data_IF_553676370915
#
_entry.id   IF_553676370915
#
_cell.length_a   1.000
_cell.length_b   1.000
_cell.length_c   1.000
_cell.angle_alpha   90.00
_cell.angle_beta   90.00
_cell.angle_gamma   90.00
#
_symmetry.space_group_name_H-M   'P 1'
#
loop_
_entity.id
_entity.type
_entity.pdbx_description
1 polymer ?
#
# COMPACT_ATOMS: atom_id res chain seq x y z
N UNK A 1 -5.46 -8.83 -1.86
CA UNK A 1 -5.09 -9.45 -0.56
C UNK A 1 -4.85 -11.15 -1.27
N UNK A 2 -3.59 -11.38 -0.56
CA UNK A 2 -2.63 -12.39 -1.12
C UNK A 2 -3.68 -13.99 0.11
N UNK A 3 -3.56 -13.44 1.28
CA UNK A 3 -3.50 -14.34 2.20
C UNK A 3 -4.69 -13.75 3.23
N UNK A 4 -5.30 -14.50 3.87
CA UNK A 4 -5.64 -13.94 5.05
C UNK A 4 -5.69 -15.31 6.30
N UNK A 5 -4.71 -15.24 7.29
CA UNK A 5 -4.82 -16.43 8.14
C UNK A 5 -5.46 -16.10 9.82
N UNK A 6 -5.81 -16.45 10.47
CA UNK A 6 -6.30 -16.33 11.70
C UNK A 6 -5.24 -16.78 12.60
N UNK A 7 -4.30 -16.08 13.46
CA UNK A 7 -3.47 -16.35 14.70
C UNK A 7 -4.23 -15.75 16.09
N UNK A 8 -4.99 -16.56 16.43
CA UNK A 8 -5.16 -17.12 18.01
C UNK A 8 -6.56 -15.39 17.86
N UNK A 9 -6.34 -14.72 18.81
CA UNK A 9 -7.72 -13.63 18.22
C UNK A 9 -6.72 -12.09 17.54
N UNK A 10 -5.95 -12.50 16.59
CA UNK A 10 -5.89 -11.62 15.87
C UNK A 10 -5.79 -12.47 14.10
N UNK A 11 -5.90 -11.95 13.20
CA UNK A 11 -5.96 -11.83 11.96
C UNK A 11 -4.52 -11.57 10.97
N UNK A 12 -3.74 -11.91 10.51
CA UNK A 12 -3.11 -11.40 9.53
C UNK A 12 -3.65 -11.58 8.43
N UNK A 13 -3.16 -10.40 7.86
CA UNK A 13 -3.59 -9.94 5.85
C UNK A 13 -2.47 -9.93 5.43
N UNK A 14 -2.10 -11.30 4.29
CA UNK A 14 -1.15 -10.41 3.70
C UNK A 14 -1.43 -9.98 1.95
N UNK A 15 -1.07 -8.48 1.58
CA UNK A 15 -1.17 -7.81 0.12
C UNK A 15 -0.18 -7.68 -0.39
N UNK A 16 -0.36 -7.23 -1.62
CA UNK A 16 0.29 -6.47 -2.68
C UNK A 16 -0.28 -5.20 -2.41
N UNK A 17 0.16 -4.13 -2.76
CA UNK A 17 -0.42 -2.81 -2.54
C UNK A 17 0.97 -2.12 -2.80
N UNK A 18 0.21 -0.88 -4.39
CA UNK A 18 1.13 -0.01 -4.91
C UNK A 18 2.02 0.86 -3.66
N UNK A 19 3.02 1.09 -3.88
CA UNK A 19 4.13 2.17 -2.77
C UNK A 19 3.56 3.40 -3.17
N UNK A 20 2.54 3.91 -3.85
CA UNK A 20 2.53 5.25 -3.83
C UNK A 20 1.08 4.86 -3.21
N UNK A 21 0.64 4.09 -3.08
CA UNK A 21 -0.70 4.41 -1.84
C UNK A 21 -0.29 4.10 -0.42
N UNK A 22 0.90 4.03 0.14
CA UNK A 22 1.29 3.44 1.34
C UNK A 22 1.50 5.00 2.40
N UNK A 23 1.59 6.22 1.19
CA UNK A 23 2.19 7.42 1.92
C UNK A 23 1.00 7.58 3.02
N UNK A 24 1.14 8.00 4.44
CA UNK A 24 0.11 7.76 5.55
C UNK A 24 -0.85 6.72 5.91
N UNK A 25 -0.68 5.95 5.56
CA UNK A 25 -1.01 4.62 5.49
C UNK A 25 -0.77 3.78 7.34
N UNK A 26 0.60 4.42 8.05
CA UNK A 26 0.81 3.87 9.36
C UNK A 26 -0.42 4.57 10.08
N UNK A 27 -0.56 5.81 10.04
CA UNK A 27 -1.30 7.10 10.54
C UNK A 27 -3.03 6.66 10.29
N UNK A 28 -3.44 6.21 8.94
CA UNK A 28 -4.71 4.91 8.68
C UNK A 28 -4.93 3.42 9.68
N UNK A 29 -4.22 2.90 9.33
CA UNK A 29 -3.96 2.11 10.57
C UNK A 29 -3.63 2.16 12.14
N UNK A 30 -2.91 2.71 12.38
CA UNK A 30 -3.57 3.35 14.04
C UNK A 30 -5.08 3.57 14.15
N UNK A 31 -5.35 4.51 13.39
CA UNK A 31 -6.73 4.94 13.52
C UNK A 31 -7.65 3.73 13.72
N UNK A 32 -7.79 2.79 12.74
CA UNK A 32 -8.64 2.07 12.36
C UNK A 32 -8.09 0.88 14.06
N UNK A 33 -7.37 0.48 14.03
CA UNK A 33 -6.92 -0.89 15.06
C UNK A 33 -6.73 -0.33 16.28
N UNK A 34 -7.25 1.17 16.93
CA UNK A 34 -7.14 1.77 17.86
C UNK A 34 -5.74 1.65 18.48
N UNK A 35 -4.63 1.73 17.56
CA UNK A 35 -3.40 1.59 17.80
C UNK A 35 -2.68 0.29 18.41
N UNK A 36 -3.61 -0.82 18.24
CA UNK A 36 -3.19 -2.13 18.32
C UNK A 36 -2.73 -2.75 17.22
N UNK A 37 -2.46 -2.25 15.93
CA UNK A 37 -2.17 -2.83 15.03
C UNK A 37 -0.94 -2.82 14.46
N UNK A 38 -0.29 -3.53 13.70
CA UNK A 38 0.93 -3.45 13.16
C UNK A 38 1.21 -4.18 12.11
N UNK A 39 2.05 -3.46 11.26
CA UNK A 39 2.64 -3.92 9.65
C UNK A 39 3.56 -3.41 9.34
N UNK A 40 4.25 -4.75 8.23
CA UNK A 40 5.47 -4.68 7.49
C UNK A 40 5.17 -4.13 6.21
N UNK A 41 6.59 -3.94 5.25
CA UNK A 41 6.22 -3.56 4.31
C UNK A 41 7.96 -4.17 3.97
N UNK A 42 7.86 -4.90 2.54
CA UNK A 42 8.74 -5.32 1.73
C UNK A 42 8.55 -5.32 0.24
N UNK A 43 9.83 -4.51 -0.52
CA UNK A 43 9.43 -4.82 -1.76
C UNK A 43 9.24 -6.33 -2.23
N UNK A 44 8.57 -6.60 -3.55
CA UNK A 44 7.99 -7.77 -3.97
C UNK A 44 8.15 -7.74 -5.26
N UNK A 45 7.86 -6.77 -6.45
CA UNK A 45 8.12 -6.79 -8.10
C UNK A 45 7.36 -4.95 -8.36
N UNK A 46 8.18 -5.20 -9.50
CA UNK A 46 7.11 -3.61 -10.15
C UNK A 46 6.19 -4.44 -11.05
N UNK A 47 5.21 -3.86 -11.05
CA UNK A 47 3.82 -3.94 -11.73
C UNK A 47 3.56 -2.50 -12.30
N UNK A 48 3.06 -3.08 -13.89
CA UNK A 48 2.76 -1.56 -14.90
C UNK A 48 1.79 -0.67 -14.42
N UNK A 49 1.79 0.27 -14.34
CA UNK A 49 0.60 1.11 -13.86
C UNK A 49 -0.24 1.33 -14.65
N UNK A 50 -1.36 1.52 -13.73
CA UNK A 50 -2.63 1.70 -14.61
C UNK A 50 -2.56 2.99 -15.88
N UNK A 51 -3.15 3.05 -17.03
CA UNK A 51 -2.74 3.47 -17.99
C UNK A 51 -3.65 5.25 -17.71
N UNK A 52 -4.79 5.23 -16.45
CA UNK A 52 -5.15 6.52 -16.12
C UNK A 52 -4.08 7.75 -15.42
N UNK A 53 -3.09 6.25 -14.70
CA UNK A 53 -2.07 6.75 -13.38
C UNK A 53 -1.13 7.22 -14.29
N UNK A 54 -0.58 6.12 -15.34
CA UNK A 54 0.62 6.53 -15.76
C UNK A 54 0.85 7.99 -16.77
N UNK A 55 -0.24 8.10 -17.48
CA UNK A 55 -1.13 9.62 -18.41
C UNK A 55 -0.52 10.43 -17.45
N UNK A 56 -0.96 10.59 -16.25
CA UNK A 56 -0.52 11.93 -15.13
C UNK A 56 0.59 11.96 -14.79
N UNK A 57 1.73 10.66 -14.25
CA UNK A 57 2.92 10.40 -14.06
C UNK A 57 3.59 11.10 -15.23
N UNK A 58 3.46 10.91 -16.23
CA UNK A 58 4.24 11.19 -17.76
C UNK A 58 4.07 12.56 -17.95
N UNK A 59 2.90 13.31 -17.88
CA UNK A 59 2.01 14.61 -17.78
C UNK A 59 2.83 15.60 -16.91
N UNK A 60 2.92 15.02 -15.60
CA UNK A 60 3.72 16.05 -14.79
C UNK A 60 5.00 15.92 -14.48
N UNK A 61 5.62 14.72 -14.75
CA UNK A 61 7.30 14.97 -15.20
C UNK A 61 7.73 15.30 -16.49
N UNK A 62 6.88 16.20 -17.42
CA UNK A 62 7.29 17.05 -18.06
C UNK A 62 7.63 18.86 -17.93
N UNK A 63 7.02 19.24 -16.61
CA UNK A 63 6.85 19.92 -15.75
C UNK A 63 8.20 20.44 -14.91
N UNK A 64 8.98 19.40 -14.91
CA UNK A 64 9.96 19.62 -14.12
C UNK A 64 11.52 19.99 -14.92
N UNK A 65 11.71 20.45 -16.00
CA UNK A 65 12.94 20.46 -17.14
C UNK A 65 12.44 21.96 -17.76
#
# INVERSE_FOLDING_TARGET
INEMRDRGSLKVIDAAVPLSEMFGYATALRSMTQGRGSYTMEFDHYAEVPRHIAEEIIGSGKTGR
#
